data_IF_387136916929
#
_entry.id   IF_387136916929
#
_cell.length_a   1.000
_cell.length_b   1.000
_cell.length_c   1.000
_cell.angle_alpha   90.00
_cell.angle_beta   90.00
_cell.angle_gamma   90.00
#
_symmetry.space_group_name_H-M   'P 1'
#
loop_
_entity.id
_entity.type
_entity.pdbx_description
1 polymer ?
#
# COMPACT_ATOMS: atom_id res chain seq x y z
N UNK A 1 -17.25 6.24 -17.12
CA UNK A 1 -15.95 4.88 -16.84
C UNK A 1 -15.16 5.14 -15.40
N UNK A 2 -15.16 4.13 -14.38
CA UNK A 2 -14.95 4.43 -13.44
C UNK A 2 -13.26 4.36 -13.21
N UNK A 3 -13.06 5.14 -12.20
CA UNK A 3 -11.65 5.50 -11.71
C UNK A 3 -10.79 4.19 -11.06
N UNK A 4 -9.97 4.13 -11.66
CA UNK A 4 -8.90 3.27 -10.78
C UNK A 4 -8.49 3.45 -9.55
N UNK A 5 -8.57 2.74 -8.29
CA UNK A 5 -8.28 2.85 -6.62
C UNK A 5 -7.47 2.31 -6.39
N UNK A 6 -6.69 3.18 -5.67
CA UNK A 6 -5.21 3.16 -4.96
C UNK A 6 -5.47 2.54 -3.84
N UNK A 7 -4.61 1.56 -3.34
CA UNK A 7 -3.90 1.78 -1.93
C UNK A 7 -2.64 1.59 -1.82
N UNK A 8 -1.95 2.64 -0.42
CA UNK A 8 -0.63 3.16 -0.38
C UNK A 8 0.02 2.78 0.77
N UNK A 9 0.94 1.86 1.10
CA UNK A 9 1.92 0.93 2.00
C UNK A 9 3.05 1.84 2.28
N UNK A 10 3.47 1.93 3.59
CA UNK A 10 4.64 3.02 4.11
C UNK A 10 4.53 4.04 3.56
N UNK A 11 3.05 4.85 3.29
CA UNK A 11 2.90 6.01 2.69
C UNK A 11 3.59 7.44 2.91
N UNK A 12 4.35 7.65 3.89
CA UNK A 12 5.11 8.90 4.27
C UNK A 12 4.24 9.98 4.26
N UNK A 13 4.52 11.02 3.60
CA UNK A 13 3.95 12.09 3.13
C UNK A 13 2.86 12.33 2.43
N UNK A 14 2.20 10.80 1.63
CA UNK A 14 1.44 10.87 0.74
C UNK A 14 2.01 11.11 -1.16
N UNK A 15 3.30 10.67 -1.08
CA UNK A 15 3.57 11.01 -2.73
C UNK A 15 2.56 10.29 -3.84
N UNK A 16 2.71 9.22 -3.09
CA UNK A 16 2.12 8.07 -3.96
C UNK A 16 0.60 8.09 -4.17
N UNK A 17 -0.04 9.08 -3.15
CA UNK A 17 -1.29 9.23 -3.18
C UNK A 17 -1.82 10.59 -4.09
N UNK A 18 -1.07 11.50 -4.36
CA UNK A 18 -0.26 12.96 -4.36
C UNK A 18 -0.10 12.32 -6.19
N UNK A 19 0.17 11.40 -6.27
CA UNK A 19 0.55 10.46 -7.74
C UNK A 19 -0.34 10.39 -8.62
N UNK A 20 -1.19 9.56 -7.87
CA UNK A 20 -2.29 9.30 -8.13
C UNK A 20 -3.36 10.23 -8.59
N UNK A 21 -3.72 10.86 -7.53
CA UNK A 21 -4.40 12.28 -7.60
C UNK A 21 -4.38 12.93 -9.32
N UNK A 22 -3.36 13.03 -9.50
CA UNK A 22 -2.73 13.63 -10.35
C UNK A 22 -2.90 13.44 -11.88
N UNK A 23 -2.80 11.38 -11.68
CA UNK A 23 -3.24 10.54 -12.95
C UNK A 23 -5.05 10.68 -12.86
N UNK A 24 -5.51 11.08 -12.17
CA UNK A 24 -6.88 10.31 -12.25
C UNK A 24 -7.35 9.18 -11.57
N UNK A 25 -6.52 8.97 -10.63
CA UNK A 25 -6.69 7.65 -9.81
C UNK A 25 -6.97 8.25 -8.29
N UNK A 26 -7.98 7.22 -7.88
CA UNK A 26 -8.44 7.84 -6.56
C UNK A 26 -7.84 7.05 -4.86
N UNK A 27 -7.08 7.91 -4.61
CA UNK A 27 -6.39 6.70 -3.70
C UNK A 27 -7.25 6.71 -2.27
N UNK A 28 -7.66 5.15 -2.30
CA UNK A 28 -8.41 4.88 -1.12
C UNK A 28 -7.94 4.86 0.24
N UNK A 29 -6.79 4.04 0.60
CA UNK A 29 -6.35 4.00 1.66
C UNK A 29 -4.63 4.58 1.43
N UNK A 30 -4.54 4.22 3.14
CA UNK A 30 -3.00 4.32 2.98
C UNK A 30 -2.60 4.09 4.34
N UNK A 31 -1.54 3.37 4.57
CA UNK A 31 -0.82 2.45 5.74
C UNK A 31 0.33 2.97 6.24
N UNK A 32 0.27 3.79 7.43
CA UNK A 32 2.03 4.58 7.54
C UNK A 32 1.34 4.50 9.51
N UNK A 33 2.55 4.27 10.16
CA UNK A 33 2.75 4.31 11.48
C UNK A 33 2.86 5.60 12.05
N UNK A 34 4.09 6.17 11.47
CA UNK A 34 4.40 7.76 11.83
C UNK A 34 3.56 9.24 12.08
N UNK A 35 2.97 9.53 13.39
CA UNK A 35 2.11 10.51 13.36
C UNK A 35 2.14 11.57 12.28
N UNK A 36 3.53 12.03 12.19
CA UNK A 36 3.72 13.40 11.81
C UNK A 36 3.38 13.27 9.93
N UNK A 37 3.34 11.82 9.49
CA UNK A 37 3.37 11.99 8.17
C UNK A 37 1.38 11.83 8.05
N UNK A 38 1.01 10.51 8.77
CA UNK A 38 -0.20 11.00 9.00
C UNK A 38 -1.28 12.33 8.90
N UNK A 39 -0.60 13.24 9.55
CA UNK A 39 -1.48 14.23 9.93
C UNK A 39 -1.45 14.99 8.46
N UNK A 40 0.28 15.12 7.84
CA UNK A 40 -0.02 15.58 6.48
C UNK A 40 -0.82 14.88 5.61
N UNK A 41 -0.82 13.69 5.06
CA UNK A 41 -1.98 13.43 5.09
C UNK A 41 -3.66 13.51 4.53
N UNK A 42 -3.93 13.63 6.14
CA UNK A 42 -5.02 13.88 6.13
C UNK A 42 -5.53 14.99 6.18
N UNK A 43 -4.55 16.05 6.46
CA UNK A 43 -4.99 17.88 6.03
C UNK A 43 -5.22 17.71 4.00
N UNK A 44 -3.78 16.55 3.52
CA UNK A 44 -4.24 16.73 1.91
C UNK A 44 -5.28 15.69 1.35
N UNK A 45 -5.61 14.87 2.06
CA UNK A 45 -6.54 13.73 1.38
C UNK A 45 -7.72 13.09 2.61
N UNK A 46 -8.46 14.65 2.91
CA UNK A 46 -9.41 14.62 3.79
C UNK A 46 -10.10 12.60 3.70
N UNK A 47 -10.67 12.36 2.44
CA UNK A 47 -11.21 11.50 1.99
C UNK A 47 -10.79 9.82 1.72
N UNK A 48 -9.30 10.14 2.40
CA UNK A 48 -8.56 9.06 2.05
C UNK A 48 -8.41 8.23 3.28
N UNK A 49 -8.70 6.77 4.09
CA UNK A 49 -8.70 6.02 4.89
C UNK A 49 -7.64 5.30 5.26
N UNK A 50 -6.99 6.09 6.73
CA UNK A 50 -5.97 5.75 7.62
C UNK A 50 -5.74 4.40 7.86
N UNK A 51 -5.21 3.50 7.53
CA UNK A 51 -5.20 1.72 7.53
C UNK A 51 -4.52 1.57 8.98
N UNK A 52 -3.12 1.67 9.24
CA UNK A 52 -2.25 1.72 9.84
C UNK A 52 -1.08 1.03 9.63
N UNK A 53 -1.00 0.21 10.65
CA UNK A 53 0.48 -0.95 10.64
C UNK A 53 0.48 -2.16 9.91
N UNK A 54 1.14 -2.06 8.62
CA UNK A 54 1.04 -2.83 8.07
C UNK A 54 1.33 -4.43 8.55
N UNK A 55 1.98 -4.94 9.60
CA UNK A 55 1.85 -5.82 10.04
C UNK A 55 0.51 -6.51 10.84
N UNK A 56 -0.37 -5.40 11.01
CA UNK A 56 -1.16 -5.86 11.51
C UNK A 56 -2.64 -5.54 10.43
N UNK A 57 -2.45 -5.60 9.15
CA UNK A 57 -3.52 -5.18 8.47
C UNK A 57 -3.92 -6.58 7.70
N UNK A 58 -4.94 -6.81 7.80
CA UNK A 58 -5.78 -8.15 7.25
C UNK A 58 -6.32 -7.72 6.02
N UNK A 59 -6.05 -8.23 4.87
CA UNK A 59 -6.52 -8.10 3.17
C UNK A 59 -7.86 -7.44 3.27
N UNK A 60 -8.24 -8.96 3.40
CA UNK A 60 -9.90 -9.16 3.48
C UNK A 60 -10.15 -8.08 4.01
N UNK A 61 -10.56 -7.33 4.81
CA UNK A 61 -10.98 -6.18 5.88
C UNK A 61 -10.78 -4.74 5.05
N UNK A 62 -9.68 -4.57 4.03
CA UNK A 62 -9.30 -3.40 3.32
C UNK A 62 -10.00 -3.46 2.05
N UNK A 63 -10.80 -2.04 1.69
CA UNK A 63 -11.31 -1.51 1.00
C UNK A 63 -10.83 -2.15 -0.64
N UNK A 64 -11.49 -2.52 -1.66
CA UNK A 64 -11.33 -3.03 -2.85
C UNK A 64 -10.37 -1.86 -3.31
N UNK A 65 -9.12 -1.99 -4.40
CA UNK A 65 -8.69 -1.40 -5.10
C UNK A 65 -7.43 -2.34 -6.34
N UNK A 66 -7.62 -1.31 -7.40
CA UNK A 66 -7.11 -2.21 -8.38
C UNK A 66 -5.74 -1.99 -8.56
N UNK A 67 -4.80 -0.76 -7.39
CA UNK A 67 -3.63 -1.12 -7.39
C UNK A 67 -2.95 -0.69 -6.15
N UNK A 68 -2.13 -1.67 -5.70
CA UNK A 68 -1.56 -1.10 -4.55
C UNK A 68 0.23 -0.67 -4.48
N UNK A 69 0.59 0.50 -4.25
CA UNK A 69 1.96 0.52 -4.01
C UNK A 69 2.51 0.83 -2.79
N UNK A 70 3.76 0.69 -3.29
CA UNK A 70 4.45 0.83 -1.67
C UNK A 70 6.00 1.00 -1.89
N UNK A 71 6.54 1.47 -0.74
CA UNK A 71 8.40 1.80 -0.74
C UNK A 71 9.13 0.89 0.47
N UNK A 72 10.16 1.22 0.35
CA UNK A 72 10.79 0.78 1.48
C UNK A 72 11.59 2.01 2.30
N UNK A 73 11.12 1.58 3.66
CA UNK A 73 11.76 2.98 4.54
C UNK A 73 12.98 3.23 4.33
N UNK A 74 13.53 4.57 3.74
CA UNK A 74 15.18 4.48 3.97
C UNK A 74 15.79 4.16 5.06
N UNK A 75 15.59 3.95 6.08
CA UNK A 75 16.22 3.29 7.07
C UNK A 75 17.29 2.02 6.70
N UNK A 76 15.76 1.33 6.28
CA UNK A 76 16.26 -0.53 5.83
C UNK A 76 16.99 -0.17 4.65
N UNK A 77 17.66 1.41 4.35
CA UNK A 77 18.68 1.28 2.79
C UNK A 77 19.87 1.68 3.44
N UNK A 78 20.02 1.91 4.49
CA UNK A 78 21.83 2.41 5.19
C UNK A 78 22.38 1.13 4.68
N UNK A 79 23.99 1.64 4.59
CA UNK A 79 24.33 0.46 4.39
C UNK A 79 25.23 -0.53 4.68
N UNK A 80 25.06 -0.45 6.56
CA UNK A 80 25.29 -1.02 7.05
C UNK A 80 24.45 -1.96 7.49
N UNK A 81 23.38 -1.74 7.51
CA UNK A 81 21.88 -2.67 7.44
C UNK A 81 21.66 -3.59 6.25
N UNK A 82 22.86 -2.47 4.75
CA UNK A 82 22.02 -3.34 3.55
C UNK A 82 21.66 -4.47 3.07
N UNK A 83 22.76 -5.08 4.04
CA UNK A 83 23.33 -6.29 3.63
C UNK A 83 22.58 -7.48 4.67
N UNK A 84 22.28 -6.97 5.75
CA UNK A 84 21.83 -7.75 6.42
C UNK A 84 19.85 -7.58 6.72
N UNK A 85 19.55 -6.62 6.05
CA UNK A 85 18.32 -5.76 5.93
C UNK A 85 17.68 -6.21 4.42
N UNK A 86 18.34 -6.58 3.79
CA UNK A 86 18.26 -6.91 2.50
C UNK A 86 17.61 -8.48 2.64
N UNK A 87 18.50 -9.14 3.44
CA UNK A 87 17.92 -10.41 3.73
C UNK A 87 17.52 -10.53 4.86
N UNK A 88 17.12 -9.36 5.48
CA UNK A 88 16.05 -9.64 6.58
C UNK A 88 14.78 -8.69 6.73
N UNK A 89 15.11 -7.59 7.30
CA UNK A 89 14.04 -6.35 7.64
C UNK A 89 13.19 -6.32 5.97
N UNK A 90 14.00 -5.62 5.18
CA UNK A 90 13.32 -5.50 3.66
C UNK A 90 12.83 -6.25 3.21
N UNK A 91 13.15 -7.64 3.06
CA UNK A 91 12.34 -8.83 2.55
C UNK A 91 11.01 -8.86 3.20
N UNK A 92 11.14 -8.80 4.89
CA UNK A 92 10.30 -8.55 5.59
C UNK A 92 9.15 -7.88 4.93
N UNK A 93 9.82 -6.47 5.28
CA UNK A 93 8.23 -5.19 4.41
C UNK A 93 8.00 -5.49 2.39
N UNK A 94 8.97 -6.00 2.32
CA UNK A 94 8.14 -6.63 0.61
C UNK A 94 7.51 -7.28 0.76
N UNK A 95 7.96 -9.05 1.47
CA UNK A 95 6.96 -9.65 1.68
C UNK A 95 5.55 -9.53 2.84
N UNK A 96 5.04 -8.72 3.54
CA UNK A 96 4.13 -8.16 4.21
C UNK A 96 3.21 -7.32 2.95
N UNK A 97 3.75 -6.57 2.21
CA UNK A 97 2.89 -6.22 1.08
C UNK A 97 2.47 -7.27 0.29
N UNK A 98 3.44 -8.34 -0.33
CA UNK A 98 2.86 -9.56 -0.95
C UNK A 98 1.62 -9.81 -0.12
N UNK A 99 2.02 -10.29 0.91
CA UNK A 99 0.62 -10.67 1.81
C UNK A 99 -0.62 -10.12 1.59
N UNK A 100 -0.50 -9.11 2.19
CA UNK A 100 -1.54 -8.00 2.05
C UNK A 100 -2.42 -7.77 0.59
N UNK A 101 -1.58 -7.94 -0.67
CA UNK A 101 -2.29 -8.56 -1.92
C UNK A 101 -2.72 -9.67 -1.99
N UNK A 102 -2.08 -10.78 -1.34
CA UNK A 102 -2.34 -12.21 -1.52
C UNK A 102 -4.21 -12.16 -1.20
N UNK A 103 -4.13 -11.53 0.10
CA UNK A 103 -5.10 -11.58 1.06
C UNK A 103 -6.08 -10.78 0.18
N UNK A 104 -6.40 -9.53 -0.47
CA UNK A 104 -7.09 -9.67 -1.17
C UNK A 104 -7.75 -10.13 -2.06
N UNK A 105 -6.82 -10.65 -2.38
CA UNK A 105 -6.79 -11.10 -4.09
C UNK A 105 -7.86 -12.11 -3.45
N UNK A 106 -7.63 -13.16 -2.47
CA UNK A 106 -8.42 -14.36 -1.86
C UNK A 106 -9.80 -13.65 -1.64
N UNK A 107 -10.02 -12.61 -0.88
CA UNK A 107 -10.76 -12.19 -0.34
C UNK A 107 -12.05 -11.69 -1.68
N UNK A 108 -11.45 -10.89 -2.18
CA UNK A 108 -11.81 -10.98 -4.16
C UNK A 108 -12.53 -11.76 -4.81
N UNK A 109 -11.74 -13.22 -5.07
CA UNK A 109 -12.16 -14.13 -5.36
C UNK A 109 -13.19 -14.86 -4.78
N UNK A 110 -13.55 -14.50 -3.36
CA UNK A 110 -14.07 -14.95 -2.22
C UNK A 110 -15.45 -14.69 -2.16
N UNK A 111 -15.66 -13.07 -3.36
CA UNK A 111 -16.99 -12.27 -3.33
C UNK A 111 -17.32 -12.58 -5.00
N UNK A 112 -16.74 -13.39 -5.82
CA UNK A 112 -17.12 -14.08 -7.02
C UNK A 112 -16.23 -13.45 -7.82
N UNK A 113 -15.46 -13.07 -7.87
CA UNK A 113 -13.94 -12.18 -8.76
C UNK A 113 -13.61 -13.43 -9.19
N UNK A 114 -13.64 -13.47 -10.69
CA UNK A 114 -12.20 -14.08 -11.56
C UNK A 114 -11.21 -13.76 -12.71
N UNK A 115 -10.27 -14.11 -12.44
CA UNK A 115 -9.46 -14.32 -14.03
C UNK A 115 -9.26 -12.94 -13.80
N UNK A 116 -8.97 -12.11 -14.59
CA UNK A 116 -8.84 -10.45 -15.11
C UNK A 116 -9.21 -9.60 -13.60
N UNK A 117 -10.36 -10.06 -13.48
CA UNK A 117 -11.55 -8.57 -12.48
C UNK A 117 -10.97 -9.19 -11.06
N UNK A 118 -10.22 -9.87 -10.36
CA UNK A 118 -9.31 -10.23 -9.09
C UNK A 118 -8.64 -8.90 -8.97
N UNK A 119 -8.96 -8.35 -7.70
CA UNK A 119 -7.92 -7.16 -7.34
C UNK A 119 -7.57 -7.25 -6.21
N UNK A 120 -6.76 -6.27 -6.05
CA UNK A 120 -5.69 -5.77 -7.19
C UNK A 120 -5.25 -6.37 -7.88
N UNK A 121 -4.73 -5.56 -9.00
CA UNK A 121 -4.21 -6.11 -10.93
C UNK A 121 -2.90 -5.68 -10.65
N UNK A 122 -2.57 -4.89 -10.06
CA UNK A 122 -1.16 -4.06 -10.10
C UNK A 122 -0.66 -3.70 -8.92
N UNK A 123 0.52 -4.16 -8.88
CA UNK A 123 1.15 -3.68 -7.48
C UNK A 123 2.31 -3.00 -8.20
N UNK A 124 3.17 -1.95 -7.35
CA UNK A 124 4.00 -1.06 -7.61
C UNK A 124 5.05 -1.19 -6.33
N UNK A 125 6.16 -1.31 -6.43
CA UNK A 125 7.22 -1.42 -5.55
C UNK A 125 8.51 -0.81 -5.62
N UNK A 126 8.53 0.77 -5.06
CA UNK A 126 9.69 1.61 -5.40
C UNK A 126 10.78 1.24 -4.35
N UNK A 127 12.14 1.16 -4.74
CA UNK A 127 12.97 0.51 -4.11
C UNK A 127 13.91 1.67 -3.11
#
# INVERSE_FOLDING_TARGET
MQKLRLGSLFDGIGGFPLAAAVCGIEPVWASEIEPFPIEVTRLRFPGMLHVGDITKLRGAELPPVDIVCGGSPCQDLSIAGLRAGLAGARSGLFMEQLRVIREMRDADRARGRTALAVRPRYMLWEN
#
